data_IF_792543650760
#
_entry.id   IF_792543650760
#
_cell.length_a   1.000
_cell.length_b   1.000
_cell.length_c   1.000
_cell.angle_alpha   90.00
_cell.angle_beta   90.00
_cell.angle_gamma   90.00
#
_symmetry.space_group_name_H-M   'P 1'
#
loop_
_entity.id
_entity.type
_entity.pdbx_description
1 polymer ?
#
# COMPACT_ATOMS: atom_id res chain seq x y z
N UNK A 1 18.84 -8.05 -15.58
CA UNK A 1 18.06 -6.56 -15.53
C UNK A 1 17.04 -7.49 -14.97
N UNK A 2 15.88 -6.93 -14.34
CA UNK A 2 15.14 -7.26 -13.54
C UNK A 2 13.42 -5.54 -13.40
N UNK A 3 12.67 -6.05 -13.97
CA UNK A 3 11.61 -5.05 -14.10
C UNK A 3 10.66 -5.16 -13.16
N UNK A 4 10.94 -3.61 -12.35
CA UNK A 4 10.02 -3.82 -10.94
C UNK A 4 8.65 -2.94 -11.14
N UNK A 5 7.76 -3.22 -10.43
CA UNK A 5 6.70 -2.57 -9.92
C UNK A 5 6.96 -1.56 -8.98
N UNK A 6 6.78 -0.11 -8.75
CA UNK A 6 7.33 1.08 -7.73
C UNK A 6 6.20 2.03 -7.83
N UNK A 7 6.04 3.02 -6.89
CA UNK A 7 5.22 3.66 -6.57
C UNK A 7 6.00 5.03 -7.40
N UNK A 8 5.44 5.83 -7.71
CA UNK A 8 6.15 7.27 -8.65
C UNK A 8 4.87 8.35 -7.68
N UNK A 9 5.43 9.08 -7.00
CA UNK A 9 4.74 10.07 -6.30
C UNK A 9 4.42 11.38 -7.01
N UNK A 10 3.57 11.80 -7.34
CA UNK A 10 2.95 13.31 -7.63
C UNK A 10 1.73 13.71 -6.56
N UNK A 11 2.09 15.18 -7.11
CA UNK A 11 0.88 15.86 -6.08
C UNK A 11 1.80 16.76 -5.74
N UNK A 12 0.90 17.52 -5.15
CA UNK A 12 1.26 18.57 -4.08
C UNK A 12 1.80 18.64 -2.67
N UNK A 13 2.21 19.02 -1.96
CA UNK A 13 2.54 19.30 -0.18
C UNK A 13 1.54 18.67 0.36
N UNK A 14 1.60 18.32 1.19
CA UNK A 14 0.30 17.57 1.91
C UNK A 14 -1.37 16.82 0.95
N UNK A 15 -0.60 16.71 0.04
CA UNK A 15 -1.67 15.40 -1.26
C UNK A 15 -0.62 14.84 -1.84
N UNK A 16 -0.34 13.69 -1.25
CA UNK A 16 0.75 12.72 -1.54
C UNK A 16 -0.80 11.59 -3.00
N UNK A 17 -0.36 11.78 -4.17
CA UNK A 17 -1.14 10.58 -4.65
C UNK A 17 0.14 9.56 -5.57
N UNK A 18 -0.30 8.91 -5.94
CA UNK A 18 1.19 7.65 -6.23
C UNK A 18 0.07 7.15 -7.46
N UNK A 19 0.95 7.05 -8.71
CA UNK A 19 0.81 5.99 -9.58
C UNK A 19 1.37 4.44 -9.46
N UNK A 20 1.16 3.50 -10.11
CA UNK A 20 1.78 2.28 -10.23
C UNK A 20 2.06 2.28 -11.53
N UNK A 21 3.13 2.20 -10.85
CA UNK A 21 4.64 2.30 -12.84
C UNK A 21 5.39 0.97 -12.85
N UNK A 22 5.36 0.54 -13.95
CA UNK A 22 6.41 -0.41 -14.44
C UNK A 22 7.84 -0.20 -14.86
N UNK A 23 8.86 0.00 -14.38
CA UNK A 23 10.16 0.48 -14.81
C UNK A 23 10.89 -0.76 -14.66
N UNK A 24 12.57 -0.11 -15.31
CA UNK A 24 13.72 -1.00 -15.02
C UNK A 24 14.28 -1.09 -13.82
N UNK A 25 14.80 -1.58 -12.62
CA UNK A 25 15.33 -1.70 -11.59
C UNK A 25 16.46 -0.59 -11.84
N UNK A 26 16.95 -0.63 -12.45
CA UNK A 26 18.33 0.76 -12.66
C UNK A 26 17.48 2.06 -13.47
N UNK A 27 16.07 2.10 -13.58
CA UNK A 27 15.79 3.32 -13.80
C UNK A 27 15.79 4.38 -13.06
N UNK A 28 15.83 5.94 -13.07
CA UNK A 28 15.60 6.78 -12.14
C UNK A 28 13.88 6.97 -11.57
N UNK A 29 13.65 7.43 -10.47
CA UNK A 29 12.27 7.27 -10.31
C UNK A 29 11.62 8.03 -10.70
N UNK A 30 11.54 9.57 -11.27
CA UNK A 30 10.59 10.17 -12.23
C UNK A 30 11.10 10.07 -13.10
N UNK A 31 12.15 9.00 -14.15
CA UNK A 31 12.55 9.23 -15.42
C UNK A 31 11.89 8.12 -16.19
N UNK A 32 12.29 7.16 -17.49
CA UNK A 32 11.76 5.99 -18.13
C UNK A 32 11.09 5.07 -17.35
N UNK A 33 10.17 4.77 -17.39
CA UNK A 33 9.23 3.83 -17.39
C UNK A 33 8.75 3.13 -18.43
N UNK A 34 8.40 2.13 -18.08
CA UNK A 34 7.22 1.10 -19.63
C UNK A 34 5.51 1.44 -19.44
N UNK A 35 5.05 1.32 -18.67
CA UNK A 35 3.38 1.69 -18.67
C UNK A 35 3.43 2.27 -17.34
N UNK A 36 2.08 2.46 -16.92
CA UNK A 36 1.61 2.72 -15.50
C UNK A 36 0.14 2.04 -15.67
N UNK A 37 0.19 0.67 -14.23
CA UNK A 37 -0.58 0.05 -14.32
C UNK A 37 -1.70 0.50 -13.41
N UNK A 38 -1.75 1.75 -13.03
CA UNK A 38 -3.06 2.55 -12.15
C UNK A 38 -2.57 3.90 -11.65
N UNK A 39 -3.32 4.09 -10.67
CA UNK A 39 -3.29 5.15 -9.55
C UNK A 39 -3.80 4.73 -8.27
N UNK A 40 -3.02 5.28 -7.49
CA UNK A 40 -2.73 5.22 -5.96
C UNK A 40 -3.15 6.40 -4.97
N UNK A 41 -4.64 6.73 -4.20
CA UNK A 41 -4.37 7.86 -3.58
C UNK A 41 -4.82 7.37 -2.26
N UNK A 42 -3.71 7.73 -1.05
CA UNK A 42 -3.85 6.83 0.34
C UNK A 42 -4.86 8.55 1.30
N UNK A 43 -5.26 9.76 0.43
CA UNK A 43 -6.41 9.99 1.02
C UNK A 43 -7.89 9.30 1.21
N UNK A 44 -7.77 8.95 0.39
CA UNK A 44 -9.40 7.99 0.32
C UNK A 44 -8.98 6.66 1.14
N UNK A 45 -9.50 7.30 2.31
CA UNK A 45 -9.95 6.21 3.37
C UNK A 45 -9.64 4.90 3.11
N UNK A 46 -8.58 4.27 4.01
CA UNK A 46 -7.94 2.97 4.19
C UNK A 46 -9.34 2.98 5.46
N UNK A 47 -10.67 2.69 5.32
CA UNK A 47 -11.42 1.53 5.78
C UNK A 47 -10.42 1.13 7.51
N UNK A 48 -10.77 1.41 8.26
CA UNK A 48 -10.90 0.60 9.37
C UNK A 48 -9.71 -0.49 9.68
N UNK A 49 -8.35 0.01 9.98
CA UNK A 49 -7.89 -1.19 10.37
C UNK A 49 -7.67 -1.01 12.17
N UNK A 50 -9.07 -1.51 12.53
CA UNK A 50 -9.18 -1.89 14.03
C UNK A 50 -9.24 -2.87 13.90
N UNK A 51 -7.57 -3.93 13.56
CA UNK A 51 -7.59 -5.17 13.98
C UNK A 51 -8.28 -5.64 15.32
N UNK A 52 -9.28 -5.80 15.81
CA UNK A 52 -10.01 -6.31 16.70
C UNK A 52 -9.32 -7.64 16.89
N UNK A 53 -8.37 -8.23 16.93
CA UNK A 53 -7.91 -9.63 17.39
C UNK A 53 -8.96 -10.05 17.98
N UNK A 54 -9.10 -11.21 17.60
CA UNK A 54 -10.28 -12.25 18.35
C UNK A 54 -10.38 -12.23 19.73
N UNK A 55 -11.13 -12.40 20.79
CA UNK A 55 -11.37 -12.39 22.22
C UNK A 55 -12.17 -13.84 21.97
N UNK A 56 -11.00 -14.96 22.39
CA UNK A 56 -11.56 -15.88 21.78
C UNK A 56 -12.59 -16.49 22.98
N UNK A 57 -13.69 -17.45 22.73
CA UNK A 57 -14.52 -17.81 23.55
C UNK A 57 -13.95 -18.11 25.20
N UNK A 58 -14.71 -17.40 26.03
CA UNK A 58 -14.47 -17.68 27.93
C UNK A 58 -15.05 -19.44 27.58
N UNK A 59 -14.18 -20.02 28.02
CA UNK A 59 -13.99 -21.88 28.43
C UNK A 59 -13.89 -21.00 30.28
N UNK A 60 -14.94 -20.98 30.83
CA UNK A 60 -14.93 -21.59 32.22
C UNK A 60 -14.05 -22.62 32.44
N UNK A 61 -12.91 -22.96 33.19
CA UNK A 61 -12.20 -24.02 33.86
C UNK A 61 -12.67 -23.65 35.39
N UNK A 62 -14.06 -24.37 35.83
CA UNK A 62 -14.49 -24.73 36.87
C UNK A 62 -13.35 -26.05 37.16
N UNK A 63 -12.38 -26.25 38.31
CA UNK A 63 -12.17 -27.14 38.65
C UNK A 63 -12.67 -27.31 40.15
N UNK A 64 -13.77 -28.46 40.72
CA UNK A 64 -14.21 -29.31 41.84
C UNK A 64 -12.84 -29.07 42.59
#
# INVERSE_FOLDING_TARGET
MSVKIRLRRIGAKKHPFYRLVVADSRSPRDGKFIEILGTYDPMTEPSRSGCRRGRGPRTRLAPS
#
